data_IF_683980888099
#
_entry.id   IF_683980888099
#
_cell.length_a   1.000
_cell.length_b   1.000
_cell.length_c   1.000
_cell.angle_alpha   90.00
_cell.angle_beta   90.00
_cell.angle_gamma   90.00
#
_symmetry.space_group_name_H-M   'P 1'
#
loop_
_entity.id
_entity.type
_entity.pdbx_description
1 polymer ?
#
# COMPACT_ATOMS: atom_id res chain seq x y z
N UNK A 1 8.63 6.07 3.27
CA UNK A 1 8.59 5.90 1.62
C UNK A 1 9.43 7.25 1.99
N UNK A 2 9.95 6.17 0.49
CA UNK A 2 10.87 7.82 -0.15
C UNK A 2 10.48 8.02 -1.45
N UNK A 3 9.52 8.96 -1.22
CA UNK A 3 8.98 9.74 -2.72
C UNK A 3 9.79 10.46 -3.49
N UNK A 4 11.22 10.61 -3.31
CA UNK A 4 11.94 11.52 -4.33
C UNK A 4 12.62 10.31 -5.52
N UNK A 5 12.43 9.26 -4.93
CA UNK A 5 12.92 8.34 -6.02
C UNK A 5 11.66 7.34 -6.86
N UNK A 6 10.52 7.79 -6.49
CA UNK A 6 9.67 7.99 -7.54
C UNK A 6 9.25 8.46 -8.79
N UNK A 7 8.65 7.84 -10.01
CA UNK A 7 8.29 8.74 -11.33
C UNK A 7 7.29 9.38 -11.07
N UNK A 8 7.48 10.20 -11.73
CA UNK A 8 6.31 11.41 -11.32
C UNK A 8 4.95 11.56 -11.37
N UNK A 9 4.28 10.39 -12.30
CA UNK A 9 3.32 10.23 -12.11
C UNK A 9 2.36 8.98 -11.19
N UNK A 10 3.71 8.32 -10.45
CA UNK A 10 3.19 7.57 -9.39
C UNK A 10 3.16 8.23 -7.81
N UNK A 11 3.65 9.71 -8.30
CA UNK A 11 3.85 10.89 -7.35
C UNK A 11 2.32 11.40 -7.39
N UNK A 12 1.65 11.84 -8.60
CA UNK A 12 1.11 12.38 -8.80
C UNK A 12 -0.75 11.12 -8.89
N UNK A 13 -0.37 10.04 -8.61
CA UNK A 13 -1.50 8.93 -8.23
C UNK A 13 -1.55 9.18 -7.05
N UNK A 14 -0.46 9.40 -6.39
CA UNK A 14 -0.58 9.29 -4.66
C UNK A 14 -0.77 10.64 -4.08
N UNK A 15 -0.76 11.78 -4.69
CA UNK A 15 -1.30 12.33 -4.43
C UNK A 15 -3.02 13.20 -4.45
N UNK A 16 -3.13 12.32 -5.53
CA UNK A 16 -4.90 12.38 -5.74
C UNK A 16 -5.64 10.75 -4.85
N UNK A 17 -4.50 10.03 -4.73
CA UNK A 17 -5.38 9.03 -4.17
C UNK A 17 -5.57 9.95 -2.50
N UNK A 18 -4.62 10.61 -1.57
CA UNK A 18 -4.48 11.28 -0.29
C UNK A 18 -5.62 12.30 -0.32
N UNK A 19 -5.79 13.02 -1.48
CA UNK A 19 -6.67 13.72 -1.47
C UNK A 19 -8.35 13.45 -1.30
N UNK A 20 -8.36 12.07 -2.22
CA UNK A 20 -9.87 11.32 -1.89
C UNK A 20 -9.88 10.51 -0.63
N UNK A 21 -8.70 10.13 0.19
CA UNK A 21 -8.55 9.46 1.55
C UNK A 21 -8.92 10.56 2.67
N UNK A 22 -8.38 11.88 2.62
CA UNK A 22 -8.72 13.34 2.78
C UNK A 22 -10.82 13.48 2.83
N UNK A 23 -10.80 13.45 1.67
CA UNK A 23 -12.38 13.53 1.68
C UNK A 23 -13.56 12.54 1.92
N UNK A 24 -13.06 11.25 1.94
CA UNK A 24 -14.10 10.24 2.72
C UNK A 24 -13.52 10.36 4.02
N UNK A 25 -12.74 11.35 4.60
CA UNK A 25 -13.57 11.74 6.42
C UNK A 25 -13.06 10.39 7.14
N UNK A 26 -12.00 9.43 6.95
CA UNK A 26 -11.63 8.29 7.84
C UNK A 26 -10.93 9.30 9.16
N UNK A 27 -11.34 8.62 10.42
CA UNK A 27 -10.36 9.11 11.37
C UNK A 27 -9.10 9.11 11.25
N UNK A 28 -8.42 10.26 11.89
CA UNK A 28 -6.77 9.50 11.63
C UNK A 28 -6.51 8.76 12.58
N UNK A 29 -5.42 7.80 12.43
CA UNK A 29 -4.96 6.97 13.71
C UNK A 29 -4.06 7.98 14.54
N UNK A 30 -5.18 7.45 16.20
CA UNK A 30 -4.71 8.28 17.13
C UNK A 30 -4.25 7.20 18.35
N UNK A 31 -3.06 7.16 18.37
CA UNK A 31 -2.25 6.15 20.02
C UNK A 31 -3.08 6.75 20.79
N UNK A 32 -3.00 5.28 21.70
CA UNK A 32 -4.25 5.73 22.90
C UNK A 32 -5.56 6.14 22.84
N UNK A 33 -6.02 6.92 21.97
CA UNK A 33 -7.48 7.39 21.74
C UNK A 33 -8.07 6.37 20.48
N UNK A 34 -7.72 6.02 19.67
CA UNK A 34 -8.53 4.60 18.79
C UNK A 34 -7.34 3.83 17.97
N UNK A 35 -8.20 2.79 17.93
CA UNK A 35 -7.28 1.94 17.37
C UNK A 35 -8.73 1.63 15.45
N UNK A 36 -7.63 1.68 14.37
CA UNK A 36 -8.79 1.15 13.28
C UNK A 36 -8.15 -0.20 12.79
N UNK A 37 -9.09 -0.64 12.58
CA UNK A 37 -9.09 -1.90 11.88
C UNK A 37 -9.65 -2.47 10.43
N UNK A 38 -8.87 -2.77 9.42
CA UNK A 38 -9.11 -3.00 7.90
C UNK A 38 -9.54 -4.38 7.57
N UNK A 39 -9.86 -4.55 6.82
CA UNK A 39 -10.25 -5.64 6.22
C UNK A 39 -10.05 -5.41 4.64
N UNK A 40 -9.49 -6.23 3.43
CA UNK A 40 -8.87 -6.35 2.01
C UNK A 40 -8.89 -6.99 1.63
N UNK A 41 -10.06 -7.64 0.47
CA UNK A 41 -9.15 -8.32 -0.71
C UNK A 41 -8.90 -7.66 -1.64
N UNK A 42 -7.45 -7.58 -2.13
CA UNK A 42 -6.96 -7.15 -2.91
C UNK A 42 -6.77 -7.22 -4.25
N UNK A 43 -7.60 -8.70 -4.45
CA UNK A 43 -7.25 -9.78 -5.41
C UNK A 43 -6.18 -10.11 -6.07
N UNK A 44 -6.02 -11.47 -6.44
CA UNK A 44 -4.38 -11.50 -6.90
C UNK A 44 -3.28 -11.05 -6.29
N UNK A 45 -3.21 -10.45 -4.97
CA UNK A 45 -1.70 -10.29 -4.06
C UNK A 45 -1.13 -11.26 -3.89
N UNK A 46 0.10 -11.30 -4.91
CA UNK A 46 1.18 -12.34 -4.88
C UNK A 46 2.86 -12.08 -4.75
N UNK A 47 3.08 -12.08 -6.11
CA UNK A 47 3.87 -11.71 -7.03
C UNK A 47 4.54 -9.95 -7.33
N UNK A 48 5.92 -9.51 -7.36
CA UNK A 48 5.51 -8.77 -7.42
C UNK A 48 6.32 -8.65 -8.89
N UNK A 49 5.98 -7.45 -9.81
CA UNK A 49 6.08 -7.30 -11.23
C UNK A 49 7.47 -5.92 -10.91
N UNK A 50 8.68 -6.22 -10.80
CA UNK A 50 9.66 -5.07 -10.72
C UNK A 50 9.97 -3.81 -11.78
N UNK A 51 9.04 -3.28 -12.22
CA UNK A 51 8.53 -2.11 -12.84
C UNK A 51 7.37 -1.10 -12.34
N UNK A 52 7.15 0.22 -12.90
CA UNK A 52 6.19 0.92 -12.66
C UNK A 52 5.32 1.06 -13.38
N UNK A 53 5.13 0.29 -14.44
CA UNK A 53 4.37 0.10 -15.78
C UNK A 53 3.67 -1.55 -15.56
N UNK A 54 2.62 -1.87 -16.35
CA UNK A 54 1.64 -2.51 -16.21
C UNK A 54 2.24 -3.76 -17.26
N UNK A 55 2.31 -4.93 -16.16
CA UNK A 55 2.96 -6.11 -17.14
C UNK A 55 1.38 -6.94 -17.81
N UNK A 56 1.76 -7.70 -19.02
CA UNK A 56 0.52 -8.67 -20.09
C UNK A 56 0.09 -9.79 -19.11
N UNK A 57 1.45 -9.81 -18.52
CA UNK A 57 1.17 -11.81 -18.04
C UNK A 57 1.52 -11.22 -16.17
N UNK A 58 1.99 -12.01 -15.54
CA UNK A 58 1.81 -12.30 -14.20
C UNK A 58 3.63 -12.43 -13.60
N UNK A 59 3.32 -11.44 -12.51
CA UNK A 59 2.57 -10.83 -11.36
C UNK A 59 1.73 -9.76 -12.01
N UNK A 60 0.26 -9.22 -11.39
CA UNK A 60 -0.30 -8.25 -11.15
C UNK A 60 -0.03 -7.27 -10.36
N UNK A 61 1.03 -7.30 -9.56
CA UNK A 61 0.96 -6.05 -8.98
C UNK A 61 2.88 -5.89 -9.36
N UNK A 62 2.48 -4.36 -9.41
CA UNK A 62 3.72 -3.87 -9.55
C UNK A 62 4.13 -2.80 -8.64
N UNK A 63 5.02 -1.86 -8.98
CA UNK A 63 5.64 -1.02 -8.00
C UNK A 63 5.08 0.17 -7.67
N UNK A 64 3.99 0.44 -8.77
CA UNK A 64 3.23 1.69 -8.54
C UNK A 64 1.80 1.24 -8.05
N UNK A 65 1.45 0.11 -8.25
CA UNK A 65 0.25 -0.56 -7.59
C UNK A 65 0.77 -0.61 -6.04
N UNK A 66 1.73 -1.34 -5.78
CA UNK A 66 2.26 -1.54 -4.18
C UNK A 66 2.73 -0.41 -3.64
N UNK A 67 3.13 0.83 -4.13
CA UNK A 67 2.82 2.11 -3.72
C UNK A 67 1.86 2.65 -3.12
N UNK A 68 0.59 2.49 -3.95
CA UNK A 68 -0.66 2.49 -3.66
C UNK A 68 -0.83 1.69 -2.65
N UNK A 69 -1.20 0.37 -2.72
CA UNK A 69 -1.62 -0.43 -1.83
C UNK A 69 -1.05 0.15 -0.28
N UNK A 70 0.42 0.22 0.20
CA UNK A 70 0.79 1.09 0.95
C UNK A 70 0.58 2.38 1.31
N UNK A 71 0.06 2.99 0.69
CA UNK A 71 -0.81 4.47 0.96
C UNK A 71 -2.53 4.24 1.57
N UNK A 72 -2.84 3.50 1.16
CA UNK A 72 -3.91 2.74 1.70
C UNK A 72 -4.04 1.95 3.18
N UNK A 73 -2.78 1.14 3.03
CA UNK A 73 -2.57 0.16 4.47
C UNK A 73 -1.95 1.14 5.88
N UNK A 74 -1.32 2.44 5.40
CA UNK A 74 -0.81 3.41 6.41
C UNK A 74 -1.94 3.77 7.46
N UNK A 75 -3.18 3.43 6.79
CA UNK A 75 -4.14 4.51 7.79
C UNK A 75 -4.68 3.74 8.58
N UNK A 76 -4.27 2.35 8.67
CA UNK A 76 -4.96 1.23 9.62
C UNK A 76 -3.89 1.11 10.54
N UNK A 77 -4.24 0.80 11.94
CA UNK A 77 -2.69 0.39 13.09
C UNK A 77 -3.13 -1.12 13.05
N UNK A 78 -3.77 -2.38 12.21
CA UNK A 78 -3.94 -3.28 11.94
C UNK A 78 -4.86 -3.62 10.60
N UNK A 79 -4.16 -4.14 9.47
CA UNK A 79 -5.22 -4.43 8.40
C UNK A 79 -5.16 -6.33 8.25
N UNK A 80 -5.95 -6.57 7.92
CA UNK A 80 -5.96 -8.24 7.60
C UNK A 80 -6.23 -8.36 5.58
N UNK A 81 -5.25 -8.53 5.38
CA UNK A 81 -5.46 -8.72 3.77
C UNK A 81 -5.61 -10.88 3.21
N UNK A 82 -7.14 -10.19 2.40
CA UNK A 82 -7.65 -11.60 2.02
C UNK A 82 -6.71 -12.18 0.38
N UNK A 83 -6.68 -12.81 0.16
CA UNK A 83 -6.54 -13.71 -1.08
C UNK A 83 -5.00 -13.26 -1.55
N UNK A 84 -4.48 -13.33 -0.72
CA UNK A 84 -2.40 -13.40 -0.63
C UNK A 84 -2.53 -14.75 -1.19
N UNK A 85 -1.54 -14.73 -2.58
CA UNK A 85 -1.35 -16.09 -2.95
C UNK A 85 0.19 -16.66 -2.72
N UNK A 86 0.47 -17.82 -3.26
CA UNK A 86 1.36 -18.42 -2.37
C UNK A 86 3.09 -17.93 -2.68
N UNK A 87 3.11 -17.00 -4.31
CA UNK A 87 4.41 -16.43 -4.00
C UNK A 87 3.81 -15.11 -3.25
N UNK A 88 4.56 -14.62 -2.12
CA UNK A 88 4.46 -13.88 -1.53
C UNK A 88 5.27 -12.69 -1.10
N UNK A 89 6.37 -12.22 -2.43
CA UNK A 89 7.03 -10.78 -2.93
C UNK A 89 6.52 -9.67 -2.58
N UNK A 90 5.06 -9.70 -3.44
CA UNK A 90 4.49 -8.25 -3.18
C UNK A 90 4.16 -7.79 -1.29
N UNK A 91 4.12 -8.95 -0.75
CA UNK A 91 3.42 -9.00 0.90
C UNK A 91 4.51 -8.61 1.60
N UNK A 92 5.60 -9.16 1.05
CA UNK A 92 7.30 -8.90 1.88
C UNK A 92 7.24 -7.51 1.92
N UNK A 93 8.02 -7.25 0.59
CA UNK A 93 7.98 -5.83 0.75
C UNK A 93 6.40 -4.82 1.49
N UNK A 94 5.68 -4.84 0.67
CA UNK A 94 4.56 -4.35 1.99
C UNK A 94 4.84 -3.82 3.29
N UNK A 95 5.16 -5.17 3.85
CA UNK A 95 5.46 -5.07 5.07
C UNK A 95 6.86 -4.69 5.14
N UNK A 96 7.70 -4.78 4.70
CA UNK A 96 9.19 -3.71 5.23
C UNK A 96 8.56 -2.17 4.72
N UNK A 97 8.56 -1.85 3.69
CA UNK A 97 8.09 -0.66 3.36
C UNK A 97 7.14 -0.02 4.50
N UNK A 98 6.48 -0.72 5.22
CA UNK A 98 5.41 -0.54 6.32
C UNK A 98 6.40 0.13 7.81
N UNK A 99 7.44 -1.03 8.32
CA UNK A 99 8.00 -0.79 9.66
C UNK A 99 8.95 0.25 9.59
N UNK A 100 9.54 0.40 8.08
CA UNK A 100 10.67 1.73 8.20
C UNK A 100 10.32 3.04 8.73
N UNK A 101 9.32 2.45 9.85
CA UNK A 101 8.95 4.24 10.11
C UNK A 101 8.63 3.77 11.13
N UNK A 102 8.32 2.67 12.22
CA UNK A 102 8.07 2.64 13.93
C UNK A 102 9.17 2.53 14.62
N UNK A 103 10.22 3.09 14.47
CA UNK A 103 11.71 3.17 14.89
C UNK A 103 11.58 4.64 15.32
N UNK A 104 10.96 5.32 15.88
CA UNK A 104 10.81 6.59 16.79
C UNK A 104 10.04 6.54 18.00
#
# INVERSE_FOLDING_TARGET
MIYPQYPAFVVEDIVRLRRRLAAARMPPRCTDDNFIVGTWNIRDFGGLFDDWTETSGSPKCNLRGLAIIAEVVRHFDVVALQEVKRQTTALRVLQDASWARTGT
#
